data_IF_754581891947
#
_entry.id   IF_754581891947
#
_cell.length_a   1.000
_cell.length_b   1.000
_cell.length_c   1.000
_cell.angle_alpha   90.00
_cell.angle_beta   90.00
_cell.angle_gamma   90.00
#
_symmetry.space_group_name_H-M   'P 1'
#
loop_
_entity.id
_entity.type
_entity.pdbx_description
1 polymer ?
#
# COMPACT_ATOMS: atom_id res chain seq x y z
N UNK A 1 1.48 -5.92 -13.58
CA UNK A 1 0.94 -5.99 -12.26
C UNK A 1 1.55 -4.09 -11.63
N UNK A 2 1.58 -3.49 -11.00
CA UNK A 2 1.94 -2.39 -10.36
C UNK A 2 1.95 -3.22 -8.93
N UNK A 3 2.75 -3.30 -8.12
CA UNK A 3 3.64 -3.27 -7.09
C UNK A 3 3.26 -1.91 -6.40
N UNK A 4 2.82 -1.56 -5.15
CA UNK A 4 1.96 -0.31 -4.68
C UNK A 4 2.88 -0.60 -3.42
N UNK A 5 3.44 0.59 -2.88
CA UNK A 5 3.93 0.69 -1.64
C UNK A 5 3.67 1.89 -0.91
N UNK A 6 3.21 1.92 0.36
CA UNK A 6 2.58 3.13 1.06
C UNK A 6 3.68 3.21 2.43
N UNK A 7 4.24 4.50 2.55
CA UNK A 7 4.79 4.64 3.79
C UNK A 7 3.49 5.26 5.09
N UNK A 8 3.69 4.06 6.21
CA UNK A 8 2.47 4.10 7.64
C UNK A 8 2.20 5.58 8.07
N UNK A 9 3.42 6.26 8.20
CA UNK A 9 3.29 7.53 8.77
C UNK A 9 2.21 8.33 8.16
N UNK A 10 3.00 8.49 6.39
CA UNK A 10 2.14 9.69 5.45
C UNK A 10 0.73 8.98 5.34
N UNK A 11 0.32 7.58 5.58
CA UNK A 11 -1.21 6.83 5.35
C UNK A 11 -2.11 7.60 6.26
N UNK A 12 -1.22 7.61 7.57
CA UNK A 12 -2.30 8.20 8.82
C UNK A 12 -2.89 9.59 8.68
N UNK A 13 -1.90 10.10 7.59
CA UNK A 13 -2.03 12.21 7.74
C UNK A 13 -2.83 11.97 6.74
N UNK A 14 -2.81 11.00 6.01
CA UNK A 14 -3.77 11.22 4.45
C UNK A 14 -5.65 10.98 4.30
N UNK A 15 -5.25 10.11 5.13
CA UNK A 15 -7.07 8.96 5.08
C UNK A 15 -7.88 10.10 5.63
N UNK A 16 -9.18 9.88 5.32
CA UNK A 16 -10.17 10.78 5.70
C UNK A 16 -10.59 11.08 6.95
N UNK A 17 -11.00 9.69 7.98
CA UNK A 17 -10.59 9.65 9.40
C UNK A 17 -9.61 9.31 9.73
N UNK A 18 -8.76 10.64 10.24
CA UNK A 18 -7.17 10.17 10.69
C UNK A 18 -7.06 9.30 12.33
N UNK A 19 -9.01 9.25 13.07
CA UNK A 19 -8.70 8.57 14.60
C UNK A 19 -8.36 7.40 13.99
N UNK A 20 -9.15 6.32 12.87
CA UNK A 20 -9.14 5.21 12.70
C UNK A 20 -7.46 4.40 12.32
N UNK A 21 -6.90 5.13 12.11
CA UNK A 21 -5.03 4.63 11.82
C UNK A 21 -4.66 4.02 12.89
N UNK A 22 -4.15 2.92 12.73
CA UNK A 22 -3.33 2.16 13.98
C UNK A 22 -1.90 1.55 13.22
N UNK A 23 -0.51 2.17 13.48
CA UNK A 23 0.61 1.13 13.08
C UNK A 23 1.24 0.45 13.98
N UNK A 24 1.07 -1.05 13.71
CA UNK A 24 1.40 -1.85 14.56
C UNK A 24 2.99 -1.59 14.56
N UNK A 25 3.67 -1.95 16.20
CA UNK A 25 4.55 -1.73 16.52
C UNK A 25 5.82 -2.52 15.90
N UNK A 26 5.43 -3.20 15.15
CA UNK A 26 6.42 -4.15 14.54
C UNK A 26 7.03 -3.79 12.77
N UNK A 27 5.95 -2.40 12.40
CA UNK A 27 6.33 -1.97 11.44
C UNK A 27 6.78 -0.49 11.34
N UNK A 28 8.41 -0.58 10.54
CA UNK A 28 9.09 0.46 10.66
C UNK A 28 9.51 1.04 9.20
N UNK A 29 8.53 0.22 8.54
CA UNK A 29 9.10 0.42 7.01
C UNK A 29 8.16 0.71 6.09
N UNK A 30 9.11 0.85 5.00
CA UNK A 30 7.16 1.19 3.56
C UNK A 30 6.60 -0.55 3.21
N UNK A 31 5.87 -0.51 3.62
CA UNK A 31 4.67 -1.44 3.40
C UNK A 31 3.90 -1.58 2.32
N UNK A 32 4.02 -2.68 2.03
CA UNK A 32 3.30 -3.11 0.62
C UNK A 32 1.13 -2.73 0.72
N UNK A 33 0.81 -1.74 -0.41
CA UNK A 33 -0.24 -1.14 -0.11
C UNK A 33 -1.16 -2.28 -0.79
N UNK A 34 -0.63 -2.70 -2.49
CA UNK A 34 -1.27 -3.43 -3.04
C UNK A 34 -0.52 -3.99 -4.28
N UNK A 35 -1.04 -5.36 -4.41
CA UNK A 35 0.05 -5.68 -6.27
C UNK A 35 -1.17 -5.92 -7.07
N UNK A 36 -1.55 -4.90 -7.91
CA UNK A 36 -2.93 -4.67 -8.71
C UNK A 36 -2.58 -4.71 -10.19
N UNK A 37 -3.71 -5.50 -10.82
CA UNK A 37 -3.37 -6.01 -12.49
C UNK A 37 -3.21 -4.26 -13.48
N UNK A 38 -2.27 -4.20 -14.02
CA UNK A 38 -2.42 -3.28 -14.72
C UNK A 38 -4.28 -2.83 -15.82
N UNK A 39 -4.68 -3.78 -16.23
CA UNK A 39 -6.02 -3.67 -17.16
C UNK A 39 -6.73 -4.74 -15.94
N UNK A 40 -7.38 -4.46 -15.40
CA UNK A 40 -8.90 -4.93 -15.13
C UNK A 40 -9.79 -5.46 -16.08
N UNK A 41 -9.03 -6.69 -16.38
CA UNK A 41 -10.05 -7.32 -17.43
C UNK A 41 -10.83 -8.51 -16.59
N UNK A 42 -11.52 -9.88 -17.48
CA UNK A 42 -11.84 -10.92 -17.11
C UNK A 42 -11.13 -11.58 -15.65
N UNK A 43 -11.53 -11.20 -14.76
CA UNK A 43 -11.27 -11.66 -13.55
C UNK A 43 -11.48 -12.95 -13.41
N UNK A 44 -10.71 -14.01 -12.49
CA UNK A 44 -11.27 -15.33 -12.57
C UNK A 44 -11.87 -15.75 -11.44
N UNK A 45 -13.19 -15.55 -11.30
CA UNK A 45 -14.43 -14.93 -10.01
C UNK A 45 -14.18 -16.07 -9.08
N UNK A 46 -14.07 -17.39 -9.32
CA UNK A 46 -14.49 -18.35 -8.74
C UNK A 46 -13.43 -18.93 -7.43
N UNK A 47 -12.81 -18.08 -7.07
CA UNK A 47 -11.20 -17.95 -6.19
C UNK A 47 -11.44 -17.95 -4.46
N UNK A 48 -12.19 -18.56 -3.71
CA UNK A 48 -11.78 -18.64 -2.35
C UNK A 48 -10.39 -18.86 -2.14
N UNK A 49 -10.36 -18.03 -0.57
CA UNK A 49 -9.31 -17.15 -0.03
C UNK A 49 -9.90 -17.75 1.19
N UNK A 50 -9.01 -19.09 2.20
CA UNK A 50 -9.04 -18.85 3.79
C UNK A 50 -7.78 -18.49 4.33
N UNK A 51 -8.28 -19.02 5.61
CA UNK A 51 -6.77 -18.15 6.24
C UNK A 51 -5.36 -19.18 6.54
N UNK A 52 -5.89 -20.48 6.24
CA UNK A 52 -4.69 -21.81 6.16
C UNK A 52 -4.45 -21.57 4.92
N UNK A 53 -4.50 -20.96 3.50
CA UNK A 53 -3.73 -20.35 2.83
C UNK A 53 -2.55 -19.61 2.68
N UNK A 54 -2.18 -18.62 3.80
CA UNK A 54 -1.71 -17.61 4.05
C UNK A 54 -0.75 -17.95 5.13
N UNK A 55 -0.93 -18.85 6.36
CA UNK A 55 -0.49 -19.48 7.35
C UNK A 55 1.25 -19.07 7.37
N UNK A 56 1.46 -20.09 6.52
CA UNK A 56 3.12 -19.89 6.48
C UNK A 56 3.84 -18.78 6.17
N UNK A 57 3.24 -17.62 5.35
CA UNK A 57 3.78 -16.30 4.97
C UNK A 57 3.36 -15.20 6.15
N UNK A 58 2.46 -15.70 7.07
CA UNK A 58 1.80 -14.28 8.00
C UNK A 58 2.71 -13.55 8.37
N UNK A 59 4.10 -14.23 8.89
CA UNK A 59 4.46 -13.63 9.69
C UNK A 59 5.16 -11.93 8.72
N UNK A 60 5.85 -12.57 7.31
CA UNK A 60 6.44 -11.59 6.47
C UNK A 60 5.05 -10.61 6.09
N UNK A 61 3.85 -11.04 5.85
CA UNK A 61 2.59 -10.54 5.68
C UNK A 61 2.16 -9.57 6.51
N UNK A 62 2.02 -10.01 7.80
CA UNK A 62 1.81 -9.36 9.17
C UNK A 62 3.15 -7.71 9.17
N UNK A 63 4.39 -7.57 8.96
CA UNK A 63 5.61 -6.41 8.47
C UNK A 63 5.32 -6.06 7.12
N UNK A 64 5.15 -6.77 6.12
CA UNK A 64 5.05 -6.16 5.26
C UNK A 64 3.91 -5.51 4.21
N UNK A 65 2.78 -6.55 4.84
CA UNK A 65 1.49 -5.79 4.39
C UNK A 65 0.34 -5.85 5.20
N UNK A 66 0.66 -5.22 6.54
CA UNK A 66 -0.15 -5.04 7.73
C UNK A 66 -1.25 -4.19 7.02
N UNK A 67 -2.55 -4.42 7.54
CA UNK A 67 -3.77 -3.59 7.56
C UNK A 67 -3.29 -2.04 8.56
N UNK A 68 -3.66 -1.17 8.02
CA UNK A 68 -3.24 0.51 8.64
C UNK A 68 -4.54 0.91 9.22
N UNK A 69 -5.68 -0.13 9.98
CA UNK A 69 -7.13 0.23 10.16
C UNK A 69 -7.53 0.02 11.41
N UNK A 70 -7.85 0.50 12.06
CA UNK A 70 -8.39 0.14 13.30
C UNK A 70 -9.57 -0.86 13.05
N UNK A 71 -9.16 -2.03 14.12
CA UNK A 71 -10.53 -3.58 13.82
C UNK A 71 -11.16 -4.09 12.75
N UNK A 72 -10.01 -3.78 11.67
CA UNK A 72 -9.77 -4.20 10.21
C UNK A 72 -8.40 -5.58 10.47
N UNK A 73 -8.74 -7.07 11.21
CA UNK A 73 -8.32 -8.20 11.14
C UNK A 73 -6.97 -8.14 9.65
N UNK A 74 -5.77 -8.65 10.13
CA UNK A 74 -5.16 -8.56 8.67
C UNK A 74 -5.69 -9.64 7.26
N UNK A 75 -6.17 -11.03 8.00
CA UNK A 75 -6.56 -12.22 7.17
C UNK A 75 -7.55 -10.96 6.34
N UNK A 76 -8.37 -10.07 7.10
CA UNK A 76 -9.80 -9.57 6.01
C UNK A 76 -9.54 -8.72 5.03
N UNK A 77 -8.02 -8.10 5.61
CA UNK A 77 -7.63 -7.39 4.87
C UNK A 77 -7.18 -7.93 3.62
N UNK A 78 -6.21 -8.90 3.97
CA UNK A 78 -5.00 -9.57 2.55
C UNK A 78 -7.33 -10.26 1.35
N UNK A 79 -7.97 -10.57 2.35
CA UNK A 79 -9.17 -11.77 1.61
C UNK A 79 -9.27 -10.18 0.99
N UNK A 80 -9.84 -8.71 1.00
CA UNK A 80 -10.22 -8.29 0.21
C UNK A 80 -9.19 -7.66 -0.75
N UNK A 81 -8.09 -7.77 -0.66
CA UNK A 81 -7.27 -7.36 -1.63
C UNK A 81 -7.01 -8.90 -2.61
N UNK A 82 -7.29 -9.79 -2.12
CA UNK A 82 -7.70 -11.02 -3.09
C UNK A 82 -8.89 -10.87 -4.31
N UNK A 83 -9.84 -10.58 -3.53
CA UNK A 83 -10.82 -10.41 -4.00
C UNK A 83 -11.03 -9.57 -5.43
N UNK A 84 -10.59 -8.13 -4.95
CA UNK A 84 -10.41 -7.05 -5.75
C UNK A 84 -9.54 -7.25 -6.74
N UNK A 85 -8.17 -7.79 -6.49
CA UNK A 85 -6.94 -7.60 -7.69
C UNK A 85 -6.27 -9.02 -7.51
N UNK A 86 -6.00 -9.94 -6.68
CA UNK A 86 -5.81 -11.00 -6.54
C UNK A 86 -6.19 -11.96 -7.83
N UNK A 87 -8.01 -12.06 -7.71
CA UNK A 87 -8.50 -13.02 -8.57
C UNK A 87 -8.25 -12.87 -10.58
N UNK A 88 -7.97 -11.51 -10.42
CA UNK A 88 -7.48 -11.03 -11.73
C UNK A 88 -6.20 -11.44 -12.30
N UNK A 89 -5.26 -11.32 -11.05
CA UNK A 89 -4.02 -11.77 -11.40
C UNK A 89 -3.76 -13.57 -11.21
N UNK A 90 -4.81 -14.21 -11.06
CA UNK A 90 -4.74 -15.65 -10.76
C UNK A 90 -5.07 -16.52 -11.60
N UNK A 91 -5.04 -15.85 -13.01
CA UNK A 91 -4.99 -16.37 -14.44
C UNK A 91 -3.70 -16.12 -14.70
N UNK A 92 -2.68 -16.03 -14.37
CA UNK A 92 -1.26 -15.74 -14.61
C UNK A 92 -0.87 -17.27 -13.80
N UNK A 93 0.16 -17.99 -14.42
CA UNK A 93 0.46 -19.03 -13.68
C UNK A 93 1.09 -19.22 -12.54
N UNK A 94 1.99 -17.79 -12.39
CA UNK A 94 3.10 -17.63 -11.65
C UNK A 94 2.14 -17.03 -9.84
N UNK A 95 1.17 -16.36 -10.57
CA UNK A 95 0.09 -15.94 -9.60
C UNK A 95 -1.20 -16.86 -9.07
N UNK A 96 -1.36 -18.14 -9.88
CA UNK A 96 -2.53 -18.91 -9.71
C UNK A 96 -2.99 -19.30 -8.27
N UNK A 97 -2.68 -18.36 -7.53
CA UNK A 97 -2.96 -18.98 -5.85
C UNK A 97 -3.51 -17.94 -4.72
N UNK A 98 -4.20 -18.13 -4.12
CA UNK A 98 -4.04 -16.76 -3.04
C UNK A 98 -2.43 -17.15 -2.78
N UNK A 99 -1.38 -17.85 -2.43
CA UNK A 99 -0.56 -18.27 -1.62
C UNK A 99 0.54 -17.42 -2.84
N UNK A 100 0.63 -18.01 -3.42
CA UNK A 100 1.67 -17.56 -4.74
C UNK A 100 1.04 -16.42 -5.24
N UNK A 101 0.36 -15.63 -4.79
CA UNK A 101 0.07 -14.16 -5.21
C UNK A 101 0.84 -12.98 -3.99
N UNK A 102 0.23 -13.50 -2.91
CA UNK A 102 0.94 -13.30 -1.89
C UNK A 102 2.57 -12.88 -1.61
N UNK A 103 3.11 -14.38 -1.80
CA UNK A 103 4.21 -14.68 -1.92
C UNK A 103 5.19 -13.50 -3.22
N UNK A 104 4.37 -13.48 -4.31
CA UNK A 104 5.01 -12.73 -5.47
C UNK A 104 5.08 -11.03 -4.99
N UNK A 105 4.16 -10.70 -3.93
CA UNK A 105 3.62 -9.29 -3.63
C UNK A 105 5.30 -9.47 -2.29
N UNK A 106 5.25 -10.10 -1.64
CA UNK A 106 6.16 -10.06 -0.58
C UNK A 106 7.60 -10.37 -1.33
N UNK A 107 8.24 -11.05 -2.40
CA UNK A 107 9.08 -11.43 -2.88
C UNK A 107 9.38 -9.74 -3.73
N UNK A 108 8.29 -9.28 -4.39
CA UNK A 108 8.84 -8.21 -5.18
C UNK A 108 9.12 -7.07 -4.05
N UNK A 109 8.52 -6.84 -3.35
CA UNK A 109 8.71 -5.50 -1.44
C UNK A 109 9.99 -5.87 -1.43
N UNK A 110 10.85 -7.22 -0.86
CA UNK A 110 11.31 -7.34 -0.57
C UNK A 110 12.83 -7.03 -1.03
N UNK A 111 12.63 -7.28 -3.14
CA UNK A 111 13.69 -7.18 -4.02
C UNK A 111 13.64 -5.49 -4.35
N UNK A 112 13.02 -4.62 -4.08
CA UNK A 112 12.77 -3.36 -4.16
C UNK A 112 13.10 -2.61 -3.27
N UNK A 113 14.28 -2.25 -2.35
CA UNK A 113 14.71 -1.96 -1.24
C UNK A 113 14.31 -0.27 -1.59
N UNK A 114 13.46 0.34 -1.58
CA UNK A 114 12.94 1.47 -1.35
C UNK A 114 13.35 2.23 -0.37
N UNK A 115 13.74 1.47 0.91
CA UNK A 115 13.87 2.43 2.25
C UNK A 115 15.46 2.59 1.99
N UNK A 116 15.97 1.99 1.71
CA UNK A 116 17.75 2.20 1.26
C UNK A 116 18.06 3.37 0.64
N UNK A 117 17.40 3.52 -1.24
CA UNK A 117 16.92 3.67 -2.32
C UNK A 117 16.62 5.12 -1.82
N UNK A 118 16.14 5.60 -0.66
CA UNK A 118 15.53 6.87 -0.17
C UNK A 118 16.23 7.23 0.78
N UNK A 119 17.22 6.57 1.46
CA UNK A 119 18.18 6.82 2.49
C UNK A 119 19.07 7.05 2.11
N UNK A 120 19.33 6.43 0.76
CA UNK A 120 21.51 6.80 0.06
C UNK A 120 20.67 8.00 -0.65
N UNK A 121 19.98 8.80 -0.92
CA UNK A 121 19.52 9.68 -1.43
C UNK A 121 19.50 10.96 -0.32
N UNK A 122 19.78 10.86 0.81
CA UNK A 122 19.45 11.80 1.61
C UNK A 122 17.77 12.16 2.03
N UNK A 123 16.65 11.43 1.73
CA UNK A 123 16.01 11.35 1.72
C UNK A 123 15.07 10.80 3.23
N UNK A 124 15.19 11.35 4.00
CA UNK A 124 14.61 10.61 5.44
C UNK A 124 13.40 11.36 5.90
N UNK A 125 12.38 11.03 6.98
CA UNK A 125 11.40 11.29 7.45
C UNK A 125 11.57 12.71 8.12
N UNK A 126 10.66 13.41 8.35
CA UNK A 126 11.12 14.72 8.64
C UNK A 126 9.69 15.48 9.57
N UNK A 127 9.84 15.94 10.31
CA UNK A 127 8.59 17.12 10.37
C UNK A 127 8.81 18.48 9.85
N UNK A 128 10.06 19.12 9.85
CA UNK A 128 10.77 20.27 9.22
C UNK A 128 10.63 20.32 7.84
N UNK A 129 11.14 19.08 7.48
CA UNK A 129 11.39 19.45 5.73
C UNK A 129 10.26 18.90 5.12
N UNK A 130 9.38 19.27 4.36
CA UNK A 130 8.46 19.08 3.11
C UNK A 130 9.34 18.61 2.08
N UNK A 131 8.99 17.48 1.23
CA UNK A 131 9.52 17.54 -0.47
C UNK A 131 8.60 18.41 -1.20
N UNK A 132 9.27 19.39 -1.68
CA UNK A 132 8.86 20.27 -2.71
C UNK A 132 9.39 19.84 -3.75
N UNK A 133 9.06 19.55 -4.76
CA UNK A 133 9.45 18.80 -6.00
C UNK A 133 10.53 18.02 -6.52
N UNK A 134 10.83 17.23 -5.46
CA UNK A 134 11.71 16.28 -5.44
C UNK A 134 10.68 15.13 -5.42
N UNK A 135 10.33 14.25 -6.09
CA UNK A 135 9.85 12.68 -6.45
C UNK A 135 9.42 12.01 -5.10
N UNK A 136 9.50 12.39 -3.91
CA UNK A 136 9.46 11.24 -2.57
C UNK A 136 7.80 11.06 -3.08
N UNK A 137 8.02 9.58 -3.17
CA UNK A 137 6.73 8.84 -3.74
C UNK A 137 5.22 8.81 -2.46
N UNK A 138 3.77 9.26 -2.35
CA UNK A 138 2.90 8.51 -1.43
C UNK A 138 2.58 7.72 -2.54
N UNK A 139 2.47 6.31 -1.96
CA UNK A 139 1.95 5.31 -3.21
C UNK A 139 3.18 5.01 -4.08
N UNK A 140 3.97 4.33 -4.41
CA UNK A 140 5.12 4.17 -5.46
C UNK A 140 4.37 2.45 -6.23
N UNK A 141 4.01 3.25 -7.36
CA UNK A 141 3.79 1.95 -7.96
C UNK A 141 5.29 1.42 -9.06
N UNK A 142 5.78 0.22 -8.72
CA UNK A 142 6.36 0.07 -9.55
C UNK A 142 5.97 -0.61 -10.67
N UNK A 143 5.67 -0.71 -11.76
CA UNK A 143 5.65 -1.46 -13.15
C UNK A 143 6.25 -2.47 -13.52
N UNK A 144 5.78 -3.91 -13.27
CA UNK A 144 6.75 -4.75 -13.62
C UNK A 144 7.89 -4.73 -14.52
N UNK A 145 7.32 -3.81 -16.28
CA UNK A 145 6.90 -4.15 -16.84
C UNK A 145 7.83 -2.64 -17.96
N UNK A 146 7.58 -1.44 -17.04
CA UNK A 146 7.73 -0.59 -17.47
C UNK A 146 8.21 1.01 -16.53
N UNK A 147 8.41 2.49 -16.69
CA UNK A 147 8.42 3.09 -15.46
C UNK A 147 7.27 3.21 -14.43
N UNK A 148 8.00 3.55 -13.57
CA UNK A 148 7.63 3.94 -11.79
C UNK A 148 6.75 4.71 -11.82
N UNK A 149 5.72 4.81 -11.13
CA UNK A 149 4.17 5.92 -11.09
C UNK A 149 3.47 6.14 -9.60
N UNK A 150 3.14 7.83 -9.48
CA UNK A 150 2.88 7.90 -8.11
C UNK A 150 1.79 7.95 -8.12
N UNK A 151 1.13 8.10 -6.93
CA UNK A 151 -0.74 8.07 -6.29
C UNK A 151 -0.83 8.79 -5.08
N UNK A 152 -1.55 9.93 -5.12
CA UNK A 152 -1.90 10.63 -4.12
C UNK A 152 -3.35 10.02 -4.04
N UNK A 153 -3.93 10.64 -2.33
CA UNK A 153 -5.25 10.84 -2.00
C UNK A 153 -5.62 11.67 -2.67
N UNK A 154 -7.17 11.23 -2.42
CA UNK A 154 -8.25 12.24 -3.40
C UNK A 154 -8.44 13.73 -2.74
N UNK A 155 -8.31 14.20 -3.47
CA UNK A 155 -8.51 15.69 -2.80
C UNK A 155 -9.95 15.76 -2.70
N UNK A 156 -11.08 16.32 -2.02
CA UNK A 156 -12.44 16.38 -1.74
C UNK A 156 -12.50 17.03 -3.13
N UNK A 157 -13.54 16.13 -4.45
CA UNK A 157 -14.32 16.82 -5.03
C UNK A 157 -15.88 15.83 -4.28
N UNK A 158 -16.49 16.73 -3.52
CA UNK A 158 -17.69 16.24 -3.48
C UNK A 158 -18.65 16.00 -5.07
N UNK A 159 -19.04 14.48 -4.68
CA UNK A 159 -19.97 14.00 -5.68
C UNK A 159 -20.07 12.52 -5.25
N UNK A 160 -21.08 12.06 -4.51
CA UNK A 160 -21.90 10.74 -4.37
C UNK A 160 -21.29 9.51 -3.41
N UNK A 161 -22.47 9.52 -3.14
CA UNK A 161 -22.82 8.83 -1.51
C UNK A 161 -23.04 7.28 -1.66
N UNK A 162 -21.71 6.59 -2.49
CA UNK A 162 -22.27 5.16 -2.13
C UNK A 162 -20.73 4.58 -2.64
N UNK A 163 -19.85 4.88 -2.87
CA UNK A 163 -18.70 4.33 -3.30
C UNK A 163 -17.53 3.94 -2.23
N UNK A 164 -18.52 2.50 -1.73
CA UNK A 164 -17.33 1.78 -1.17
C UNK A 164 -16.27 0.99 -2.03
N UNK A 165 -16.51 0.97 -3.05
CA UNK A 165 -16.10 0.62 -4.52
C UNK A 165 -14.90 0.97 -5.51
N UNK A 166 -14.07 2.01 -4.99
CA UNK A 166 -12.97 2.43 -5.83
C UNK A 166 -12.06 2.84 -5.54
N UNK A 167 -10.57 1.97 -5.55
CA UNK A 167 -9.09 1.66 -5.09
C UNK A 167 -9.02 3.09 -5.96
N UNK A 168 -7.96 4.24 -5.05
CA UNK A 168 -8.30 5.74 -5.58
C UNK A 168 -7.40 6.46 -5.53
N UNK A 169 -5.94 5.81 -5.56
CA UNK A 169 -4.43 5.91 -5.72
C UNK A 169 -4.61 6.57 -6.91
N UNK A 170 -4.84 8.31 -7.57
CA UNK A 170 -4.53 9.20 -8.60
C UNK A 170 -2.99 9.43 -8.61
N UNK A 171 -2.32 9.46 -10.16
CA UNK A 171 -1.09 10.11 -10.37
C UNK A 171 -1.19 11.53 -9.71
N UNK A 172 -0.32 11.77 -8.71
CA UNK A 172 -0.09 13.25 -8.02
C UNK A 172 0.31 14.41 -8.95
N UNK A 173 -0.64 15.34 -8.34
CA UNK A 173 -0.64 16.61 -9.55
C UNK A 173 1.24 17.27 -9.20
N UNK A 174 1.61 17.28 -10.31
CA UNK A 174 2.74 18.22 -10.66
C UNK A 174 2.63 19.37 -9.58
N UNK A 175 4.48 19.24 -8.90
CA UNK A 175 4.43 20.30 -7.72
C UNK A 175 3.65 19.96 -6.65
N UNK A 176 2.67 18.86 -6.24
CA UNK A 176 2.19 18.46 -4.70
C UNK A 176 3.32 18.53 -4.15
N UNK A 177 3.10 18.87 -2.46
CA UNK A 177 3.68 18.46 -1.54
C UNK A 177 3.56 17.11 -1.15
N UNK A 178 4.98 16.53 -0.88
CA UNK A 178 4.64 15.24 -0.13
C UNK A 178 5.44 15.00 0.87
N UNK A 179 4.55 14.40 2.08
CA UNK A 179 4.46 14.33 3.39
C UNK A 179 5.31 13.02 3.64
N UNK A 180 6.69 12.67 4.16
CA UNK A 180 7.28 11.44 4.31
C UNK A 180 7.60 11.87 6.28
N UNK A 181 6.57 11.79 6.94
CA UNK A 181 6.86 11.92 8.74
C UNK A 181 7.40 10.81 9.14
N UNK A 182 7.85 11.05 10.19
CA UNK A 182 8.19 9.95 11.46
C UNK A 182 6.99 9.01 11.35
N UNK A 183 7.53 7.81 12.05
CA UNK A 183 6.23 6.95 12.33
C UNK A 183 6.01 7.46 14.33
N UNK A 184 4.37 7.64 14.37
CA UNK A 184 4.30 7.75 16.02
C UNK A 184 3.21 6.52 15.75
N UNK A 185 3.38 5.79 16.89
CA UNK A 185 2.66 4.63 16.99
C UNK A 185 1.31 4.87 17.88
N UNK A 186 1.79 5.93 18.74
CA UNK A 186 0.34 6.34 19.93
C UNK A 186 -0.65 7.30 19.12
N UNK A 187 -0.09 7.92 18.71
CA UNK A 187 -0.65 9.63 17.75
C UNK A 187 -0.14 9.41 16.55
N UNK A 188 -0.47 8.13 15.41
CA UNK A 188 -0.50 8.05 13.86
C UNK A 188 -0.72 9.15 13.47
N UNK A 189 -1.86 9.93 13.72
CA UNK A 189 -2.41 11.05 12.94
C UNK A 189 -1.56 12.51 13.18
N UNK A 190 -0.71 12.65 14.45
CA UNK A 190 -0.05 13.77 14.70
C UNK A 190 1.16 13.53 14.79
N UNK A 191 2.10 12.74 13.91
CA UNK A 191 3.55 12.60 13.88
C UNK A 191 4.52 13.44 14.49
N UNK A 192 4.08 14.50 14.54
CA UNK A 192 5.18 15.78 15.00
C UNK A 192 4.51 16.28 15.98
N UNK A 193 3.45 16.12 16.64
CA UNK A 193 3.04 17.21 17.69
C UNK A 193 3.90 16.06 19.61
#
# INVERSE_FOLDING_TARGET
MHLTLQWPGSFCIGINNKTICKIPQTVRKWTIHGLWPVRTGHCCDCWPIYHSHLQEIEPELTQLWPSLIKGKHFFYFWRDEWIKHGTCAGCEESMGSPLLYFQVAVKLRKHFDIDNILESSGIKTSCDVSYKGREAWIQLKVNLFRNQTLGCPKQEQKFDRFSWFNSTGHPCPKNTTIFYVPINYENPHEPCN
#
